data_IF_581653966346
#
_entry.id   IF_581653966346
#
_cell.length_a   1.000
_cell.length_b   1.000
_cell.length_c   1.000
_cell.angle_alpha   90.00
_cell.angle_beta   90.00
_cell.angle_gamma   90.00
#
_symmetry.space_group_name_H-M   'P 1'
#
loop_
_entity.id
_entity.type
_entity.pdbx_description
1 polymer ?
#
# COMPACT_ATOMS: atom_id res chain seq x y z
N UNK A 1 8.52 -17.07 -17.11
CA UNK A 1 7.74 -17.04 -15.12
C UNK A 1 6.85 -18.22 -15.45
N UNK A 2 6.98 -18.80 -13.95
CA UNK A 2 6.14 -19.87 -13.44
C UNK A 2 5.53 -19.22 -12.42
N UNK A 3 3.94 -19.72 -12.03
CA UNK A 3 3.46 -19.04 -11.06
C UNK A 3 2.39 -20.23 -10.84
N UNK A 4 2.77 -20.40 -9.30
CA UNK A 4 1.73 -21.47 -8.83
C UNK A 4 1.02 -20.89 -7.69
N UNK A 5 -0.53 -21.67 -7.59
CA UNK A 5 -1.22 -20.83 -6.67
C UNK A 5 -1.91 -22.34 -6.15
N UNK A 6 -1.93 -21.97 -4.38
CA UNK A 6 -3.08 -22.94 -4.14
C UNK A 6 -3.89 -22.40 -2.93
N UNK A 7 -4.66 -22.94 -2.48
CA UNK A 7 -6.02 -22.25 -1.77
C UNK A 7 -5.95 -20.60 -2.18
N UNK A 8 -6.24 -20.07 -3.24
CA UNK A 8 -6.44 -18.34 -3.30
C UNK A 8 -8.09 -18.44 -3.91
N UNK A 9 -8.94 -17.98 -3.01
CA UNK A 9 -9.84 -17.81 -3.69
C UNK A 9 -10.86 -19.45 -3.85
N UNK A 10 -11.43 -19.20 -5.50
CA UNK A 10 -11.99 -20.57 -6.06
C UNK A 10 -10.92 -21.46 -6.73
N UNK A 11 -9.75 -21.49 -6.63
CA UNK A 11 -8.55 -21.75 -6.83
C UNK A 11 -8.08 -23.04 -5.99
N UNK A 12 -7.97 -23.90 -5.71
CA UNK A 12 -7.64 -25.09 -5.14
C UNK A 12 -5.88 -25.18 -5.14
N UNK A 13 -6.09 -25.09 -6.29
CA UNK A 13 -4.65 -25.57 -7.20
C UNK A 13 -4.67 -25.36 -8.61
N UNK A 14 -3.56 -24.15 -9.05
CA UNK A 14 -2.99 -23.76 -10.47
C UNK A 14 -1.47 -23.41 -10.94
N UNK A 15 -1.09 -24.51 -11.58
CA UNK A 15 0.27 -24.23 -12.35
C UNK A 15 0.02 -23.25 -13.49
N UNK A 16 0.77 -22.08 -13.59
CA UNK A 16 0.63 -21.33 -14.95
C UNK A 16 1.71 -20.93 -15.46
N UNK A 17 2.55 -21.23 -16.51
CA UNK A 17 3.79 -21.26 -17.11
C UNK A 17 3.08 -19.66 -18.18
N UNK A 18 4.22 -18.54 -17.78
CA UNK A 18 3.98 -17.38 -18.92
C UNK A 18 5.16 -17.34 -19.80
N UNK A 19 5.03 -17.49 -20.76
CA UNK A 19 6.29 -17.20 -21.80
C UNK A 19 5.66 -16.23 -23.39
N UNK A 20 6.24 -15.09 -23.28
CA UNK A 20 5.71 -14.50 -24.03
C UNK A 20 4.15 -13.76 -23.79
N UNK A 21 3.48 -13.65 -25.21
CA UNK A 21 2.49 -13.27 -24.96
C UNK A 21 1.23 -14.70 -24.43
N UNK A 22 0.70 -14.47 -23.26
CA UNK A 22 -0.31 -15.88 -22.67
C UNK A 22 -1.67 -15.15 -22.37
N UNK A 23 -2.70 -15.82 -23.50
CA UNK A 23 -4.06 -16.11 -22.67
C UNK A 23 -4.57 -16.68 -22.05
N UNK A 24 -4.84 -16.09 -20.98
CA UNK A 24 -6.07 -16.60 -20.00
C UNK A 24 -7.38 -16.76 -20.45
N UNK A 25 -8.14 -17.56 -21.01
CA UNK A 25 -9.46 -17.80 -21.15
C UNK A 25 -10.26 -18.91 -20.36
N UNK A 26 -11.72 -19.39 -20.49
CA UNK A 26 -12.33 -20.22 -19.83
C UNK A 26 -13.77 -19.45 -19.46
N UNK A 27 -14.53 -19.96 -18.97
CA UNK A 27 -15.94 -19.60 -18.70
C UNK A 27 -15.76 -19.14 -17.33
N UNK A 28 -17.06 -17.86 -17.52
CA UNK A 28 -16.96 -16.99 -16.01
C UNK A 28 -17.08 -17.34 -14.69
N UNK A 29 -16.22 -16.74 -13.57
CA UNK A 29 -15.98 -17.30 -12.39
C UNK A 29 -15.48 -18.45 -12.63
N UNK A 30 -14.41 -18.95 -13.10
CA UNK A 30 -13.50 -20.38 -13.18
C UNK A 30 -12.41 -19.55 -12.47
N UNK A 31 -12.03 -18.35 -12.25
CA UNK A 31 -10.95 -17.62 -11.07
C UNK A 31 -9.74 -17.07 -12.51
N UNK A 32 -10.01 -16.75 -13.54
CA UNK A 32 -9.87 -15.87 -14.65
C UNK A 32 -9.02 -14.48 -13.95
N UNK A 33 -10.04 -13.77 -13.36
CA UNK A 33 -9.49 -12.40 -12.77
C UNK A 33 -9.19 -12.55 -11.31
N UNK A 34 -9.10 -13.82 -10.75
CA UNK A 34 -8.44 -13.92 -9.69
C UNK A 34 -6.99 -14.30 -10.52
N UNK A 35 -6.35 -15.00 -11.08
CA UNK A 35 -4.67 -15.06 -11.23
C UNK A 35 -4.78 -14.09 -11.76
N UNK A 36 -5.32 -13.38 -12.79
CA UNK A 36 -4.94 -11.87 -13.14
C UNK A 36 -4.92 -10.79 -12.06
N UNK A 37 -5.36 -10.67 -10.71
CA UNK A 37 -4.93 -9.78 -9.83
C UNK A 37 -3.93 -10.39 -8.95
N UNK A 38 -3.70 -12.08 -8.76
CA UNK A 38 -2.56 -12.57 -8.40
C UNK A 38 -0.86 -11.77 -9.15
N UNK A 39 -1.24 -12.17 -10.60
CA UNK A 39 -0.09 -11.73 -11.32
C UNK A 39 0.11 -10.08 -10.87
N UNK A 40 -1.03 -9.60 -10.66
CA UNK A 40 -1.03 -7.49 -10.67
C UNK A 40 -0.78 -7.58 -9.47
N UNK A 41 -0.68 -7.88 -8.33
CA UNK A 41 -0.56 -8.18 -7.13
C UNK A 41 1.48 -8.48 -6.61
N UNK A 42 1.65 -9.26 -7.04
CA UNK A 42 3.16 -9.63 -7.53
C UNK A 42 3.64 -8.90 -8.03
N UNK A 43 3.76 -8.42 -9.00
CA UNK A 43 3.70 -7.48 -10.25
C UNK A 43 4.02 -6.00 -9.36
N UNK A 44 3.09 -5.56 -8.83
CA UNK A 44 3.50 -4.14 -8.42
C UNK A 44 3.92 -4.67 -7.18
N UNK A 45 3.91 -5.57 -6.17
CA UNK A 45 4.69 -6.08 -5.15
C UNK A 45 6.51 -5.77 -5.06
N UNK A 46 7.07 -5.99 -6.36
CA UNK A 46 8.22 -6.36 -6.93
C UNK A 46 8.67 -5.28 -7.43
N UNK A 47 7.54 -4.67 -8.52
CA UNK A 47 8.35 -3.65 -8.90
C UNK A 47 8.09 -2.03 -8.16
N UNK A 48 9.67 -1.44 -8.53
CA UNK A 48 10.24 -0.45 -7.81
C UNK A 48 10.05 -0.33 -6.27
N UNK A 49 10.17 -1.75 -5.30
CA UNK A 49 10.04 -1.96 -4.63
C UNK A 49 11.00 -1.37 -3.39
N UNK A 50 12.61 -0.83 -3.45
CA UNK A 50 13.36 0.05 -3.43
C UNK A 50 12.91 1.42 -3.22
N UNK A 51 12.43 2.25 -4.16
CA UNK A 51 11.98 3.33 -4.27
C UNK A 51 10.57 3.85 -3.06
N UNK A 52 9.90 2.56 -3.36
CA UNK A 52 8.51 2.46 -2.39
C UNK A 52 8.95 1.98 -1.03
N UNK A 53 10.15 1.19 -0.21
CA UNK A 53 10.35 1.34 0.20
C UNK A 53 11.42 2.38 1.20
N UNK A 54 11.86 3.25 0.40
CA UNK A 54 12.76 4.75 0.30
C UNK A 54 11.61 5.59 0.77
N UNK A 55 10.85 5.81 0.52
CA UNK A 55 9.96 6.80 0.27
C UNK A 55 8.50 6.54 1.58
N UNK A 56 8.63 5.25 1.68
CA UNK A 56 7.55 5.05 2.94
C UNK A 56 8.21 5.56 4.45
N UNK A 57 10.13 4.91 4.39
CA UNK A 57 10.64 5.42 5.82
C UNK A 57 10.69 7.10 5.55
N UNK A 58 10.78 7.41 4.59
CA UNK A 58 10.80 9.00 4.48
C UNK A 58 9.81 9.78 4.80
N UNK A 59 8.45 9.22 4.35
CA UNK A 59 7.14 9.56 4.65
C UNK A 59 6.78 9.54 6.37
N UNK A 60 7.76 8.13 7.06
CA UNK A 60 7.31 7.94 8.44
C UNK A 60 8.09 8.75 9.55
N UNK A 61 9.26 9.45 8.69
CA UNK A 61 10.23 10.02 9.67
C UNK A 61 9.52 11.82 9.81
N UNK A 62 8.81 11.92 8.12
CA UNK A 62 8.08 12.95 8.03
C UNK A 62 7.07 13.12 9.26
N UNK A 63 6.28 12.45 9.37
CA UNK A 63 5.48 12.33 10.30
C UNK A 63 5.59 12.25 11.73
N UNK A 64 6.73 11.43 12.15
CA UNK A 64 7.43 11.93 13.33
C UNK A 64 7.84 13.03 13.59
N UNK A 65 8.26 13.97 12.84
CA UNK A 65 8.96 15.37 13.19
C UNK A 65 7.34 16.34 12.91
N UNK A 66 6.36 15.98 12.09
CA UNK A 66 5.59 16.55 12.44
C UNK A 66 4.42 16.54 13.42
N UNK A 67 4.49 15.43 13.83
CA UNK A 67 3.84 15.34 15.28
C UNK A 67 4.62 15.61 16.33
N UNK A 68 5.82 15.87 16.20
CA UNK A 68 7.15 16.27 17.29
C UNK A 68 6.50 17.81 17.08
N UNK A 69 6.46 18.44 16.13
CA UNK A 69 6.97 19.63 16.02
C UNK A 69 4.83 20.45 16.43
N UNK A 70 3.68 19.23 16.95
CA UNK A 70 2.57 19.90 16.89
C UNK A 70 2.61 19.83 18.34
N UNK A 71 3.54 18.74 19.14
CA UNK A 71 3.44 18.41 20.42
C UNK A 71 3.77 19.60 21.26
N UNK A 72 4.98 20.08 20.60
CA UNK A 72 5.98 21.47 21.04
C UNK A 72 5.12 22.85 20.72
N UNK A 73 4.32 23.03 19.82
CA UNK A 73 3.01 23.94 19.50
C UNK A 73 2.36 23.75 20.91
N UNK A 74 1.74 22.64 20.71
CA UNK A 74 0.46 22.93 21.72
C UNK A 74 1.15 23.07 22.84
N UNK A 75 2.42 22.44 23.99
CA UNK A 75 3.33 22.64 24.67
C UNK A 75 3.22 24.79 25.05
N UNK A 76 3.62 24.92 24.34
CA UNK A 76 3.93 26.16 24.90
C UNK A 76 2.87 27.01 24.74
N UNK A 77 1.73 27.00 23.72
CA UNK A 77 0.42 27.69 23.67
C UNK A 77 -0.42 27.45 25.49
N UNK A 78 0.06 26.32 26.21
CA UNK A 78 -0.81 26.39 27.54
C UNK A 78 -0.03 27.19 28.71
N UNK A 79 1.34 27.74 27.67
CA UNK A 79 2.11 28.87 28.96
C UNK A 79 1.46 30.22 28.41
N UNK A 80 0.69 30.62 27.55
CA UNK A 80 0.30 31.91 26.98
C UNK A 80 -1.39 31.93 27.20
N UNK A 81 -0.73 32.81 28.99
CA UNK A 81 -2.26 33.30 29.10
C UNK A 81 -2.84 34.43 28.36
N UNK A 82 -3.34 33.66 26.71
CA UNK A 82 -3.63 35.05 25.74
C UNK A 82 -4.70 35.89 26.28
N UNK A 83 -4.42 37.14 26.62
CA UNK A 83 -5.92 37.79 26.70
C UNK A 83 -6.99 37.72 26.25
N UNK A 84 -8.21 37.54 26.37
CA UNK A 84 -9.48 36.91 26.07
C UNK A 84 -10.03 38.69 25.73
N UNK A 85 -9.71 39.50 24.25
CA UNK A 85 -9.53 40.32 23.73
C UNK A 85 -11.26 40.28 22.95
N UNK A 86 -11.73 40.34 23.58
CA UNK A 86 -13.71 40.02 22.68
C UNK A 86 -13.95 40.61 21.88
N UNK A 87 -13.85 39.64 20.30
CA UNK A 87 -14.55 39.74 19.81
C UNK A 87 -16.08 41.06 19.85
N UNK A 88 -15.65 41.93 19.25
CA UNK A 88 -16.77 42.89 19.52
C UNK A 88 -17.06 43.15 17.98
#
# INVERSE_FOLDING_TARGET
MKISLKNIAKIENAEVTMDGITVIAGENNTGKSTLGKVIFSIYNSVHDYEEKIKNEKLNELINLLKSYLRDLTRKNLQGINVPRIALM
#
